data_IF_091111455733
#
_entry.id   IF_091111455733
#
_cell.length_a   1.000
_cell.length_b   1.000
_cell.length_c   1.000
_cell.angle_alpha   90.00
_cell.angle_beta   90.00
_cell.angle_gamma   90.00
#
_symmetry.space_group_name_H-M   'P 1'
#
loop_
_entity.id
_entity.type
_entity.pdbx_description
1 polymer ?
#
# COMPACT_ATOMS: atom_id res chain seq x y z
N UNK A 1 -10.43 11.06 8.03
CA UNK A 1 -9.84 10.13 6.95
C UNK A 1 -9.48 8.96 7.24
N UNK A 2 -10.38 7.90 6.60
CA UNK A 2 -9.53 6.45 7.23
C UNK A 2 -8.77 6.17 6.24
N UNK A 3 -7.53 5.82 6.50
CA UNK A 3 -6.97 5.12 6.18
C UNK A 3 -6.11 3.40 6.36
N UNK A 4 -6.66 2.65 5.52
CA UNK A 4 -6.04 1.00 5.68
C UNK A 4 -5.14 0.68 5.26
N UNK A 5 -3.59 0.72 5.71
CA UNK A 5 -2.03 0.03 5.02
C UNK A 5 -2.24 -1.51 5.15
N UNK A 6 -2.00 -2.23 4.28
CA UNK A 6 -2.02 -3.60 4.11
C UNK A 6 -0.65 -3.83 3.46
N UNK A 7 -0.03 -4.54 4.67
CA UNK A 7 1.19 -5.26 4.10
C UNK A 7 0.88 -6.83 3.45
N UNK A 8 1.01 -6.81 2.53
CA UNK A 8 1.04 -8.09 1.53
C UNK A 8 2.51 -9.07 1.83
N UNK A 9 3.21 -8.91 2.57
CA UNK A 9 4.61 -9.79 2.38
C UNK A 9 4.15 -10.82 3.54
N UNK A 10 4.99 -12.04 3.21
CA UNK A 10 4.69 -13.41 3.45
C UNK A 10 5.51 -13.63 4.71
N UNK A 11 6.55 -12.36 5.09
CA UNK A 11 7.83 -12.48 6.00
C UNK A 11 6.86 -11.94 7.28
N UNK A 12 7.16 -12.60 8.52
CA UNK A 12 6.55 -12.06 9.20
C UNK A 12 7.28 -10.94 10.10
N UNK A 13 8.96 -10.82 9.68
CA UNK A 13 9.83 -10.07 10.47
C UNK A 13 10.80 -9.27 9.46
N UNK A 14 11.67 -8.09 9.41
CA UNK A 14 12.36 -7.86 8.96
C UNK A 14 12.07 -8.15 6.99
N UNK A 15 10.83 -7.52 6.41
CA UNK A 15 10.49 -7.86 5.22
C UNK A 15 10.44 -5.99 4.96
N UNK A 16 11.18 -5.95 3.75
CA UNK A 16 11.34 -4.15 2.43
C UNK A 16 9.64 -3.88 2.97
N UNK A 17 8.46 -4.31 2.42
CA UNK A 17 7.28 -4.11 2.57
C UNK A 17 6.92 -3.38 3.81
N UNK A 18 7.56 -3.90 5.27
CA UNK A 18 7.12 -3.34 6.27
C UNK A 18 8.01 -2.31 6.71
N UNK A 19 9.29 -1.71 6.07
CA UNK A 19 9.95 -1.47 6.40
C UNK A 19 9.45 0.48 5.36
N UNK A 20 9.07 -0.17 4.13
CA UNK A 20 8.33 1.27 3.62
C UNK A 20 7.24 1.55 4.13
N UNK A 21 6.34 0.50 4.97
CA UNK A 21 5.26 0.51 5.40
C UNK A 21 5.18 1.99 6.50
N UNK A 22 6.35 1.24 7.41
CA UNK A 22 6.62 2.42 8.77
C UNK A 22 6.97 3.62 7.91
N UNK A 23 7.71 3.36 6.89
CA UNK A 23 8.49 4.91 6.24
C UNK A 23 7.14 5.60 5.95
N UNK A 24 6.22 5.16 4.82
CA UNK A 24 4.98 5.73 4.86
C UNK A 24 4.21 6.16 5.88
N UNK A 25 3.95 5.52 7.33
CA UNK A 25 3.24 5.93 8.82
C UNK A 25 4.18 7.20 8.83
N UNK A 26 5.17 7.46 9.10
CA UNK A 26 6.35 8.81 9.77
C UNK A 26 6.07 9.72 8.46
N UNK A 27 5.77 9.57 7.24
CA UNK A 27 5.19 10.61 6.38
C UNK A 27 3.37 11.19 6.23
N UNK A 28 3.00 10.36 6.93
CA UNK A 28 1.34 10.83 7.30
C UNK A 28 1.75 11.09 8.41
N UNK A 29 2.21 10.74 9.33
CA UNK A 29 2.05 11.40 10.80
C UNK A 29 2.38 12.72 11.34
N UNK A 30 3.90 12.98 10.19
CA UNK A 30 4.47 14.55 10.39
C UNK A 30 4.14 15.50 9.38
N UNK A 31 2.65 15.33 8.73
CA UNK A 31 2.56 16.60 7.87
C UNK A 31 1.84 17.56 8.90
N UNK A 32 1.99 18.69 8.85
CA UNK A 32 2.01 20.20 9.13
C UNK A 32 0.44 20.50 8.74
N UNK A 33 -0.26 19.76 8.43
CA UNK A 33 -1.67 20.43 7.65
C UNK A 33 -2.73 20.09 8.39
N UNK A 34 -3.29 21.37 9.05
CA UNK A 34 -4.11 21.03 10.12
C UNK A 34 -5.30 19.73 9.43
N UNK A 35 -5.89 19.67 8.19
CA UNK A 35 -6.63 18.65 8.25
C UNK A 35 -6.24 17.74 8.37
N UNK A 36 -5.00 16.99 8.90
CA UNK A 36 -4.77 15.58 9.11
C UNK A 36 -4.78 15.40 10.39
N UNK A 37 -5.27 16.02 11.11
CA UNK A 37 -5.48 15.80 12.63
C UNK A 37 -6.56 15.01 12.68
N UNK A 38 -7.11 14.85 11.60
CA UNK A 38 -7.99 13.90 11.79
C UNK A 38 -7.83 12.46 10.57
N UNK A 39 -6.68 12.26 10.18
CA UNK A 39 -6.45 10.79 9.98
C UNK A 39 -6.13 9.90 10.85
N UNK A 40 -7.49 8.99 10.55
CA UNK A 40 -7.30 7.37 11.42
C UNK A 40 -6.68 6.51 10.35
N UNK A 41 -5.20 5.73 11.06
CA UNK A 41 -4.46 4.88 10.70
C UNK A 41 -4.35 3.45 10.98
N UNK A 42 -5.20 2.78 10.28
CA UNK A 42 -5.14 1.10 10.27
C UNK A 42 -3.65 0.12 10.15
N UNK A 43 -3.54 -0.52 10.66
CA UNK A 43 -2.31 -1.32 9.65
C UNK A 43 -2.65 -3.09 9.82
N UNK A 44 -2.88 -3.45 9.01
CA UNK A 44 -2.81 -5.01 8.76
C UNK A 44 -2.15 -5.85 8.04
N UNK A 45 -1.66 -6.97 8.26
CA UNK A 45 -0.96 -7.94 7.67
C UNK A 45 -1.46 -9.32 7.49
N UNK A 46 -1.55 -8.91 5.65
CA UNK A 46 -2.53 -10.22 4.63
C UNK A 46 -1.43 -11.10 4.63
N UNK A 47 -0.75 -11.92 5.60
CA UNK A 47 -0.35 -13.29 5.36
C UNK A 47 -0.67 -14.48 4.96
N UNK A 48 -1.75 -14.83 5.42
CA UNK A 48 -2.89 -15.47 5.39
C UNK A 48 -3.21 -15.67 4.06
N UNK A 49 -4.19 -16.53 3.33
CA UNK A 49 -5.18 -16.92 2.43
C UNK A 49 -6.65 -16.86 2.93
N UNK A 50 -6.64 -15.99 4.05
CA UNK A 50 -8.02 -16.08 4.50
C UNK A 50 -8.13 -14.94 5.19
N UNK A 51 -9.36 -13.68 5.28
CA UNK A 51 -9.10 -12.45 6.14
C UNK A 51 -10.50 -13.17 7.28
N UNK A 52 -10.22 -12.41 8.43
CA UNK A 52 -11.00 -12.22 9.53
C UNK A 52 -12.39 -11.06 9.29
N UNK A 53 -12.88 -11.58 10.11
CA UNK A 53 -14.14 -10.44 9.79
C UNK A 53 -14.17 -8.95 9.90
N UNK A 54 -13.05 -8.95 11.53
CA UNK A 54 -12.85 -7.29 11.58
C UNK A 54 -11.80 -6.57 10.47
N UNK A 55 -10.75 -7.38 9.88
CA UNK A 55 -10.38 -7.21 8.42
C UNK A 55 -11.37 -6.44 7.95
N UNK A 56 -11.97 -7.18 7.30
CA UNK A 56 -13.12 -7.21 6.08
C UNK A 56 -14.02 -5.57 6.16
N UNK A 57 -14.60 -5.30 7.79
CA UNK A 57 -14.94 -4.54 7.98
C UNK A 57 -14.74 -3.18 8.44
N UNK A 58 -12.97 -3.37 8.38
CA UNK A 58 -12.32 -1.87 8.02
C UNK A 58 -12.38 -1.70 6.96
N UNK A 59 -11.62 -2.47 6.33
CA UNK A 59 -11.59 -2.27 5.08
C UNK A 59 -12.51 -1.86 3.72
N UNK A 60 -13.95 -2.01 3.78
CA UNK A 60 -14.91 -1.62 3.35
C UNK A 60 -15.46 -0.38 4.19
N UNK A 61 -14.94 0.39 5.20
CA UNK A 61 -15.19 1.03 5.84
C UNK A 61 -14.18 2.46 5.42
N UNK A 62 -13.09 1.82 4.94
CA UNK A 62 -11.91 2.70 4.61
C UNK A 62 -11.98 3.75 3.45
N UNK A 63 -11.25 4.99 4.12
CA UNK A 63 -11.21 6.03 2.47
C UNK A 63 -10.49 5.69 1.49
N UNK A 64 -9.01 5.16 1.98
CA UNK A 64 -7.69 4.89 1.10
C UNK A 64 -7.50 3.52 1.65
N UNK A 65 -7.39 2.73 0.64
CA UNK A 65 -6.40 1.44 0.86
C UNK A 65 -4.96 1.53 0.08
N UNK A 66 -4.45 1.08 0.93
CA UNK A 66 -2.74 1.14 0.24
C UNK A 66 -2.20 -0.44 0.64
N UNK A 67 -2.00 -1.00 -0.72
CA UNK A 67 -1.61 -2.22 -0.73
C UNK A 67 0.28 -2.23 -0.65
N UNK A 68 0.93 -2.62 0.17
CA UNK A 68 2.30 -2.69 0.12
C UNK A 68 3.01 -4.12 0.18
N UNK A 69 3.33 -4.98 -0.43
CA UNK A 69 4.03 -6.50 -0.68
C UNK A 69 4.51 -6.49 -2.29
N UNK A 70 6.06 -7.55 -1.88
CA UNK A 70 6.70 -7.63 -2.84
C UNK A 70 5.93 -8.58 -3.78
N UNK A 71 7.02 -7.92 -5.02
CA UNK A 71 6.85 -8.38 -6.56
C UNK A 71 7.45 -10.40 -5.92
N UNK A 72 6.33 -11.45 -6.46
CA UNK A 72 6.76 -12.34 -6.36
C UNK A 72 6.22 -12.97 -8.15
N UNK A 73 7.15 -14.03 -8.50
CA UNK A 73 6.90 -14.60 -9.89
C UNK A 73 6.39 -13.17 -10.99
N UNK A 74 7.05 -12.05 -10.96
CA UNK A 74 6.25 -11.13 -11.91
C UNK A 74 4.62 -10.72 -11.53
N UNK A 75 4.16 -11.21 -9.96
CA UNK A 75 3.02 -10.97 -9.84
C UNK A 75 2.75 -10.97 -8.37
N UNK A 76 1.67 -10.76 -7.87
CA UNK A 76 1.29 -9.97 -6.71
C UNK A 76 1.34 -12.05 -5.68
N UNK A 77 1.89 -11.62 -4.47
CA UNK A 77 2.23 -12.90 -3.98
C UNK A 77 0.28 -14.09 -3.52
N UNK A 78 0.61 -14.56 -4.05
CA UNK A 78 -0.59 -15.50 -4.37
C UNK A 78 -1.60 -15.93 -2.82
N UNK A 79 -1.32 -15.87 -1.52
CA UNK A 79 -2.18 -15.18 -0.27
C UNK A 79 -2.57 -13.90 -0.11
N UNK A 80 -1.79 -13.06 -1.02
CA UNK A 80 -2.44 -11.75 -0.59
C UNK A 80 -3.72 -11.41 -1.76
N UNK A 81 -3.43 -12.59 -2.91
CA UNK A 81 -4.32 -12.65 -3.92
C UNK A 81 -5.79 -13.87 -3.40
N UNK A 82 -5.58 -14.39 -3.20
CA UNK A 82 -6.71 -15.26 -2.36
C UNK A 82 -7.48 -14.22 -1.91
N UNK A 83 -6.76 -13.24 -0.72
CA UNK A 83 -7.68 -12.15 -0.07
C UNK A 83 -8.33 -11.12 -0.91
N UNK A 84 -7.35 -10.89 -1.92
CA UNK A 84 -7.94 -9.71 -3.09
C UNK A 84 -9.76 -10.72 -3.50
N UNK A 85 -9.59 -11.63 -3.85
CA UNK A 85 -10.57 -12.87 -4.32
C UNK A 85 -11.93 -12.44 -3.25
N UNK A 86 -11.37 -12.55 -1.66
CA UNK A 86 -12.70 -12.61 -1.14
C UNK A 86 -13.05 -10.96 -0.68
N UNK A 87 -11.81 -10.06 -1.15
CA UNK A 87 -12.78 -8.70 -0.55
C UNK A 87 -13.60 -8.26 -2.05
N UNK A 88 -13.44 -8.71 -3.02
CA UNK A 88 -13.88 -8.12 -4.64
C UNK A 88 -15.53 -9.10 -4.36
N UNK A 89 -15.81 -10.28 -3.75
CA UNK A 89 -16.86 -10.99 -3.82
C UNK A 89 -17.73 -9.97 -2.38
N UNK A 90 -17.21 -9.47 -1.38
CA UNK A 90 -17.58 -8.54 -0.39
C UNK A 90 -17.98 -7.17 -1.29
N UNK A 91 -17.06 -6.54 -1.52
CA UNK A 91 -16.69 -5.65 -1.71
C UNK A 91 -18.27 -5.10 -3.51
N UNK A 92 -18.48 -6.25 -4.07
CA UNK A 92 -19.12 -6.17 -5.24
C UNK A 92 -21.26 -5.97 -4.74
N UNK A 93 -21.06 -6.55 -3.58
CA UNK A 93 -22.41 -6.48 -2.85
C UNK A 93 -22.69 -4.91 -2.16
N UNK A 94 -21.58 -3.99 -2.14
CA UNK A 94 -21.92 -2.85 -1.72
C UNK A 94 -22.12 -1.87 -2.70
N UNK A 95 -23.14 -1.12 -2.66
CA UNK A 95 -23.53 0.32 -3.15
C UNK A 95 -23.49 1.39 -3.16
N UNK A 96 -22.58 1.74 -2.47
CA UNK A 96 -22.24 3.01 -2.59
C UNK A 96 -20.34 3.05 -1.51
N UNK A 97 -19.85 3.04 -2.26
CA UNK A 97 -18.12 3.36 -2.18
C UNK A 97 -17.14 4.26 -2.77
N UNK A 98 -16.84 4.55 -1.65
CA UNK A 98 -15.84 5.84 -1.98
C UNK A 98 -14.41 5.58 -1.93
N UNK A 99 -13.90 4.36 -2.26
CA UNK A 99 -12.72 3.80 -1.80
C UNK A 99 -11.53 4.17 -2.74
N UNK A 100 -10.40 5.10 -2.33
CA UNK A 100 -9.16 4.99 -3.26
C UNK A 100 -7.90 3.81 -3.12
N UNK A 101 -7.67 3.59 -4.34
CA UNK A 101 -6.62 1.96 -3.92
C UNK A 101 -5.20 2.72 -4.28
N UNK A 102 -3.88 2.41 -3.84
CA UNK A 102 -3.11 2.30 -3.78
C UNK A 102 -1.92 1.14 -3.98
N UNK A 103 -1.03 1.42 -4.85
CA UNK A 103 -0.12 0.04 -4.19
C UNK A 103 1.03 0.57 -4.24
N UNK A 104 2.11 -0.16 -2.86
CA UNK A 104 3.56 0.18 -3.32
C UNK A 104 4.14 -0.93 -3.25
N UNK A 105 4.55 -1.27 -4.29
CA UNK A 105 5.37 -2.95 -5.00
C UNK A 105 6.91 -2.74 -5.17
N UNK A 106 7.12 -3.22 -3.74
CA UNK A 106 9.13 -3.49 -3.85
C UNK A 106 9.58 -5.03 -4.63
N UNK A 107 10.67 -5.04 -5.53
CA UNK A 107 11.06 -6.42 -5.71
C UNK A 107 12.54 -6.24 -5.46
N UNK A 108 13.37 -7.39 -5.83
CA UNK A 108 14.98 -7.39 -5.74
C UNK A 108 15.59 -6.80 -7.26
N UNK A 109 15.06 -6.01 -8.16
CA UNK A 109 15.47 -5.71 -8.98
C UNK A 109 15.49 -4.38 -8.91
N UNK A 110 16.66 -3.77 -9.32
CA UNK A 110 17.20 -2.36 -8.94
C UNK A 110 16.25 -1.52 -9.91
N UNK A 111 15.84 -1.80 -11.05
CA UNK A 111 14.69 -0.83 -11.41
C UNK A 111 13.03 -0.94 -11.21
N UNK A 112 12.15 -0.08 -10.36
CA UNK A 112 11.20 -0.14 -10.33
C UNK A 112 10.26 -0.26 -11.21
N UNK A 113 10.64 -0.24 -12.37
CA UNK A 113 9.60 -0.56 -13.47
C UNK A 113 9.52 -1.77 -13.59
N UNK A 114 10.08 -2.83 -12.81
CA UNK A 114 9.74 -4.57 -13.05
C UNK A 114 8.67 -4.72 -12.21
N UNK A 115 8.17 -3.73 -11.50
CA UNK A 115 6.84 -4.16 -10.42
C UNK A 115 5.41 -3.91 -11.34
N UNK A 116 5.24 -3.63 -12.58
CA UNK A 116 4.77 -2.81 -13.15
C UNK A 116 3.41 -3.67 -13.18
N UNK A 117 4.04 -5.32 -13.86
CA UNK A 117 2.56 -6.11 -13.85
C UNK A 117 1.88 -6.24 -12.72
N UNK A 118 2.39 -6.14 -11.25
CA UNK A 118 1.89 -6.31 -10.05
C UNK A 118 0.85 -4.91 -10.03
N UNK A 119 1.14 -3.88 -9.95
CA UNK A 119 0.64 -2.85 -9.97
C UNK A 119 -0.49 -2.79 -10.72
N UNK A 120 -0.36 -3.43 -12.07
CA UNK A 120 -1.76 -3.33 -12.98
C UNK A 120 -2.35 -4.56 -12.74
N UNK A 121 -2.36 -5.49 -11.89
CA UNK A 121 -3.14 -6.75 -11.34
C UNK A 121 -3.99 -6.09 -10.05
N UNK A 122 -3.50 -4.63 -9.14
CA UNK A 122 -4.17 -3.89 -8.29
C UNK A 122 -4.89 -2.69 -8.61
N UNK A 123 -4.74 -2.29 -9.64
CA UNK A 123 -5.00 -1.77 -10.26
C UNK A 123 -6.69 -2.18 -11.61
N UNK A 124 -6.35 -3.08 -12.30
CA UNK A 124 -7.59 -3.89 -12.48
C UNK A 124 -7.94 -4.34 -11.48
N UNK A 125 -7.93 -4.51 -10.30
CA UNK A 125 -9.12 -5.45 -9.28
C UNK A 125 -9.25 -4.50 -8.98
N UNK A 126 -9.08 -3.20 -8.37
CA UNK A 126 -9.70 -2.31 -8.07
C UNK A 126 -10.84 -1.22 -9.08
N UNK A 127 -10.34 -1.44 -10.30
CA UNK A 127 -11.31 -1.27 -11.47
C UNK A 127 -12.87 -2.50 -10.97
N UNK A 128 -12.48 -3.40 -11.39
CA UNK A 128 -13.07 -4.55 -10.75
C UNK A 128 -14.34 -4.89 -9.84
N UNK A 129 -13.98 -3.73 -8.92
CA UNK A 129 -14.71 -3.69 -7.56
C UNK A 129 -15.34 -2.40 -7.33
N UNK A 130 -15.42 -1.61 -8.79
CA UNK A 130 -15.55 0.00 -8.93
C UNK A 130 -15.15 0.69 -8.06
N UNK A 131 -13.78 0.63 -7.39
CA UNK A 131 -12.93 1.37 -6.60
C UNK A 131 -12.62 2.46 -7.47
N UNK A 132 -11.61 3.51 -6.78
CA UNK A 132 -11.16 4.86 -7.40
C UNK A 132 -9.87 4.28 -7.36
N UNK A 133 -8.94 3.96 -8.52
CA UNK A 133 -7.78 3.98 -8.66
C UNK A 133 -6.79 4.79 -8.33
N UNK A 134 -5.60 5.06 -7.55
CA UNK A 134 -5.07 6.26 -7.22
C UNK A 134 -3.78 6.21 -7.84
N UNK A 135 -2.75 5.55 -7.61
CA UNK A 135 -1.51 5.33 -8.19
C UNK A 135 -0.68 4.13 -7.63
N UNK A 136 -0.16 3.33 -8.13
CA UNK A 136 1.23 2.65 -8.56
C UNK A 136 2.44 3.45 -7.99
N UNK A 137 3.30 2.56 -7.28
CA UNK A 137 4.66 3.16 -7.08
C UNK A 137 5.71 1.90 -7.02
N UNK A 138 6.06 1.43 -8.13
CA UNK A 138 7.09 0.49 -7.93
C UNK A 138 8.29 0.34 -7.20
N UNK A 139 9.07 -0.03 -6.81
CA UNK A 139 10.55 -0.12 -5.37
C UNK A 139 11.38 -0.76 -6.24
N UNK A 140 11.95 -0.58 -6.61
CA UNK A 140 13.43 -1.29 -6.85
C UNK A 140 14.28 -1.37 -5.66
N UNK A 141 15.33 -2.51 -5.83
CA UNK A 141 16.38 -2.77 -4.33
C UNK A 141 15.97 -3.53 -3.11
N UNK A 142 14.51 -3.76 -2.96
CA UNK A 142 14.07 -3.87 -1.56
C UNK A 142 15.03 -4.53 -0.96
N UNK A 143 15.49 -5.49 -0.92
CA UNK A 143 16.64 -5.51 -0.18
C UNK A 143 17.51 -5.12 0.49
N UNK A 144 18.12 -3.43 -0.40
CA UNK A 144 19.04 -2.70 0.00
C UNK A 144 18.20 -2.57 0.77
N UNK A 145 16.90 -1.88 1.44
CA UNK A 145 16.44 -0.93 2.30
C UNK A 145 16.90 -1.47 3.96
N UNK A 146 17.18 -2.31 3.98
CA UNK A 146 17.53 -2.85 5.15
C UNK A 146 19.19 -2.50 5.72
N UNK A 147 19.96 -2.12 4.44
CA UNK A 147 21.43 -1.53 4.42
C UNK A 147 21.21 -0.56 5.11
N UNK A 148 20.69 0.29 4.04
CA UNK A 148 20.23 1.88 4.86
C UNK A 148 19.17 2.52 5.50
N UNK A 149 18.66 1.43 6.43
CA UNK A 149 17.39 1.77 6.95
C UNK A 149 17.75 3.11 8.23
N UNK A 150 19.17 3.41 8.59
CA UNK A 150 19.83 4.52 9.09
C UNK A 150 19.80 5.95 8.57
N UNK A 151 19.67 5.70 6.90
CA UNK A 151 19.95 6.67 6.03
C UNK A 151 18.51 7.61 6.16
N UNK A 152 18.39 9.01 6.34
CA UNK A 152 17.14 9.47 6.46
C UNK A 152 16.35 9.80 4.86
N UNK A 153 15.30 9.48 5.03
CA UNK A 153 14.58 9.84 3.55
C UNK A 153 14.88 10.94 3.19
N UNK A 154 14.64 11.21 1.70
CA UNK A 154 15.03 11.81 0.56
C UNK A 154 16.78 12.09 0.91
N UNK A 155 17.63 11.94 1.49
CA UNK A 155 18.40 11.30 1.16
C UNK A 155 19.29 10.33 0.48
N UNK A 156 20.87 10.51 0.04
CA UNK A 156 21.39 9.33 -0.31
C UNK A 156 20.65 8.06 -1.75
N UNK A 157 21.17 7.13 -0.97
CA UNK A 157 20.13 6.13 -1.70
C UNK A 157 18.28 5.90 -1.66
N UNK A 158 17.86 6.47 -0.90
CA UNK A 158 16.78 6.70 -0.12
C UNK A 158 16.00 8.12 -0.82
N UNK A 159 17.01 9.11 -1.59
CA UNK A 159 16.06 9.91 -2.05
C UNK A 159 14.84 9.67 -3.11
N UNK A 160 14.97 9.57 -3.90
CA UNK A 160 13.89 8.94 -4.82
C UNK A 160 12.37 8.47 -3.64
N UNK A 161 12.77 7.34 -3.05
CA UNK A 161 11.79 7.00 -2.42
C UNK A 161 11.45 7.91 -1.23
N UNK A 162 11.57 9.03 -0.54
CA UNK A 162 11.33 9.87 0.14
C UNK A 162 10.77 10.74 -0.58
N UNK A 163 10.97 11.34 -1.88
CA UNK A 163 9.71 12.05 -2.76
C UNK A 163 9.00 11.46 -3.18
N UNK A 164 8.40 10.31 -3.65
CA UNK A 164 8.06 9.13 -4.35
C UNK A 164 6.59 9.62 -2.93
N UNK A 165 7.12 8.54 -1.57
CA UNK A 165 6.09 9.06 -0.28
C UNK A 165 5.42 10.50 -0.07
N UNK A 166 6.61 11.47 0.01
CA UNK A 166 6.15 12.54 0.21
C UNK A 166 4.85 13.28 -1.01
N UNK A 167 4.78 12.91 -2.19
CA UNK A 167 4.00 12.82 -3.54
C UNK A 167 2.79 12.36 -3.11
N UNK A 168 2.55 11.03 -2.94
CA UNK A 168 1.69 10.04 -2.24
C UNK A 168 0.82 10.16 -1.40
N UNK A 169 2.04 10.79 -0.28
CA UNK A 169 0.94 11.20 1.44
C UNK A 169 0.03 11.95 0.73
N UNK A 170 0.67 13.30 0.27
CA UNK A 170 -0.31 14.76 -0.35
C UNK A 170 -1.59 14.28 -0.83
N UNK A 171 -1.21 13.50 -2.45
CA UNK A 171 -2.17 13.27 -2.96
C UNK A 171 -3.41 12.21 -2.25
N UNK A 172 -3.27 11.75 -1.25
CA UNK A 172 -4.35 11.19 0.16
C UNK A 172 -5.02 12.12 0.68
N UNK A 173 -4.25 13.20 0.97
CA UNK A 173 -4.78 14.38 1.52
C UNK A 173 -6.08 14.97 0.52
N UNK A 174 -5.16 15.23 -0.51
CA UNK A 174 -6.13 16.61 -1.38
C UNK A 174 -7.35 16.14 -1.68
N UNK A 175 -7.00 14.73 -1.94
CA UNK A 175 -8.73 13.99 -2.17
C UNK A 175 -9.87 14.30 -1.66
N UNK A 176 -9.91 14.91 -0.31
CA UNK A 176 -10.85 15.23 0.61
C UNK A 176 -10.99 16.41 1.11
N UNK A 177 -10.40 17.61 0.14
CA UNK A 177 -10.42 18.84 -0.10
C UNK A 177 -11.90 18.91 -1.16
#
# INVERSE_FOLDING_TARGET
MKITLINGSPKVKDSASGLILNELKIFLNNSEDEAERNISISEYNFRKNKLDSAVIEEVVTSDILVFIFPLYVDGVPSHLLSCLVQLEEILKNIKEKNIKVYALVNSGFYEGEQNKSAIEIIENWAEKCELKWGQGIGIGAGPLLHSVKDVPEGHGPKKNLGSALTTISKKYIKCFK
#
